data_IF_590733436307
#
_entry.id   IF_590733436307
#
_cell.length_a   1.000
_cell.length_b   1.000
_cell.length_c   1.000
_cell.angle_alpha   90.00
_cell.angle_beta   90.00
_cell.angle_gamma   90.00
#
_symmetry.space_group_name_H-M   'P 1'
#
loop_
_entity.id
_entity.type
_entity.pdbx_description
1 polymer ?
#
# COMPACT_ATOMS: atom_id res chain seq x y z
N UNK A 1 5.18 14.85 -7.72
CA UNK A 1 5.18 13.35 -6.59
C UNK A 1 6.09 13.74 -5.43
N UNK A 2 5.66 13.78 -3.74
CA UNK A 2 6.05 13.96 -3.02
C UNK A 2 8.05 13.02 -2.98
N UNK A 3 8.80 13.50 -2.35
CA UNK A 3 10.16 13.38 -2.66
C UNK A 3 9.90 12.32 -1.58
N UNK A 4 11.49 11.14 -1.65
CA UNK A 4 11.16 10.20 -0.52
C UNK A 4 12.52 10.16 0.03
N UNK A 5 12.12 10.30 1.92
CA UNK A 5 12.77 10.62 2.94
C UNK A 5 13.42 9.62 3.02
N UNK A 6 14.76 9.84 2.98
CA UNK A 6 15.79 9.05 3.30
C UNK A 6 16.51 9.35 4.83
N UNK A 7 17.06 8.33 5.61
CA UNK A 7 17.93 8.82 6.56
C UNK A 7 18.90 7.60 6.99
N UNK A 8 20.35 8.67 6.66
CA UNK A 8 21.25 8.10 6.57
C UNK A 8 22.22 8.25 8.23
N UNK A 9 22.53 7.17 8.53
CA UNK A 9 23.56 6.47 9.85
C UNK A 9 24.73 6.25 10.06
N UNK A 10 25.72 6.97 10.27
CA UNK A 10 27.27 6.86 10.22
C UNK A 10 27.82 7.78 11.14
N UNK A 11 29.13 7.23 11.13
CA UNK A 11 29.43 7.95 12.88
C UNK A 11 30.41 8.32 12.30
N UNK A 12 31.14 7.80 10.94
CA UNK A 12 31.91 8.80 9.99
C UNK A 12 31.51 10.16 9.17
N UNK A 13 32.26 11.23 9.63
CA UNK A 13 31.40 12.29 9.13
C UNK A 13 32.21 12.36 7.41
N UNK A 14 32.77 12.10 7.01
CA UNK A 14 33.12 11.79 5.42
C UNK A 14 32.18 11.04 4.81
N UNK A 15 32.08 9.85 4.87
CA UNK A 15 30.89 8.82 4.71
C UNK A 15 29.79 9.19 4.83
N UNK A 16 29.49 9.85 5.82
CA UNK A 16 27.96 10.44 6.11
C UNK A 16 27.60 11.56 5.02
N UNK A 17 28.51 12.73 5.23
CA UNK A 17 28.48 13.24 4.02
C UNK A 17 28.48 13.41 2.42
N UNK A 18 29.33 12.11 2.39
CA UNK A 18 29.31 11.67 0.79
C UNK A 18 28.12 10.70 0.60
N UNK A 19 27.85 9.95 1.32
CA UNK A 19 26.05 9.11 1.22
C UNK A 19 25.15 10.16 0.97
N UNK A 20 25.03 11.43 2.00
CA UNK A 20 23.98 12.37 2.48
C UNK A 20 23.67 13.24 0.38
N UNK A 21 25.02 13.30 -0.25
CA UNK A 21 24.86 14.49 -0.58
C UNK A 21 24.88 13.56 -1.97
N UNK A 22 25.24 11.79 -2.21
CA UNK A 22 24.94 11.30 -3.95
C UNK A 22 23.49 11.34 -3.44
N UNK A 23 22.76 10.58 -2.77
CA UNK A 23 21.53 10.59 -2.74
C UNK A 23 20.71 11.77 -2.58
N UNK A 24 21.10 12.84 -2.73
CA UNK A 24 20.67 14.61 -2.62
C UNK A 24 20.59 14.43 -3.98
N UNK A 25 21.94 14.06 -4.76
CA UNK A 25 21.76 14.52 -6.43
C UNK A 25 20.73 13.77 -7.16
N UNK A 26 20.22 12.67 -6.31
CA UNK A 26 19.18 11.52 -7.25
C UNK A 26 17.46 11.98 -6.20
N UNK A 27 17.38 13.07 -5.97
CA UNK A 27 16.59 13.73 -5.70
C UNK A 27 15.47 13.03 -4.98
N UNK A 28 16.40 12.74 -3.39
CA UNK A 28 16.15 12.44 -2.33
C UNK A 28 15.79 13.36 -1.18
N UNK A 29 14.84 13.63 -0.01
CA UNK A 29 14.99 14.38 0.62
C UNK A 29 15.77 13.37 1.65
N UNK A 30 17.24 14.13 2.56
CA UNK A 30 18.02 13.15 2.75
C UNK A 30 18.40 14.26 4.41
N UNK A 31 18.19 13.54 5.35
CA UNK A 31 18.81 13.55 6.40
C UNK A 31 20.43 12.78 7.22
N UNK A 32 21.36 13.18 7.81
CA UNK A 32 21.93 12.21 8.40
C UNK A 32 22.46 12.31 9.83
N UNK A 33 22.47 11.60 10.25
CA UNK A 33 23.22 11.83 11.44
C UNK A 33 24.37 10.65 12.36
N UNK A 34 25.34 11.28 13.51
CA UNK A 34 26.24 10.23 13.45
C UNK A 34 25.89 9.20 14.57
N UNK A 35 24.69 8.97 14.98
CA UNK A 35 24.16 7.75 16.32
C UNK A 35 23.22 7.21 15.72
N UNK A 36 23.00 5.85 16.38
CA UNK A 36 21.25 5.46 16.89
C UNK A 36 20.77 6.22 16.84
N UNK A 37 20.91 6.27 18.45
CA UNK A 37 20.07 7.31 19.34
C UNK A 37 20.20 8.82 18.35
N UNK A 38 20.61 9.23 17.86
CA UNK A 38 19.90 10.54 17.18
C UNK A 38 18.74 9.81 16.28
N UNK A 39 19.19 8.91 15.40
CA UNK A 39 18.57 8.08 14.20
C UNK A 39 17.05 7.93 14.87
N UNK A 40 16.73 7.36 16.03
CA UNK A 40 15.95 6.74 16.89
C UNK A 40 14.51 8.22 17.27
N UNK A 41 15.45 9.14 17.48
CA UNK A 41 15.07 10.29 18.07
C UNK A 41 14.66 11.13 16.88
N UNK A 42 15.02 11.13 15.51
CA UNK A 42 14.09 11.55 14.25
C UNK A 42 13.06 10.71 14.21
N UNK A 43 12.71 9.19 14.20
CA UNK A 43 12.27 8.12 13.92
C UNK A 43 11.28 8.57 14.58
N UNK A 44 10.95 8.74 16.13
CA UNK A 44 9.50 9.51 16.84
C UNK A 44 8.91 10.83 16.11
N UNK A 45 9.73 11.76 15.48
CA UNK A 45 9.15 12.89 15.39
C UNK A 45 8.83 13.08 13.34
N UNK A 46 9.24 11.68 13.04
CA UNK A 46 9.26 12.18 11.34
C UNK A 46 9.26 10.61 11.08
N UNK A 47 8.82 10.81 9.53
CA UNK A 47 8.65 9.82 8.54
C UNK A 47 9.73 9.35 7.79
N UNK A 48 10.39 8.64 8.17
CA UNK A 48 11.67 7.89 6.68
C UNK A 48 11.11 6.44 6.13
N UNK A 49 10.83 6.62 4.84
CA UNK A 49 11.04 5.71 3.64
C UNK A 49 11.59 4.31 3.77
N UNK A 50 13.44 5.04 4.02
CA UNK A 50 14.27 4.16 4.07
C UNK A 50 15.58 4.74 5.23
N UNK A 51 16.15 3.94 5.98
CA UNK A 51 17.11 3.94 6.98
C UNK A 51 18.31 3.25 6.00
N UNK A 52 19.48 4.43 5.55
CA UNK A 52 20.93 3.87 5.31
C UNK A 52 22.04 3.50 6.40
N UNK A 53 22.22 2.35 7.09
CA UNK A 53 22.99 2.30 8.62
C UNK A 53 24.00 1.91 7.96
N UNK A 54 25.23 2.30 9.34
CA UNK A 54 26.38 1.39 8.91
C UNK A 54 25.82 0.52 10.35
N UNK A 55 26.65 -0.72 10.35
CA UNK A 55 26.68 -1.85 11.14
C UNK A 55 27.36 -1.20 12.96
N UNK A 56 28.60 -0.43 12.30
CA UNK A 56 29.63 -0.37 13.33
C UNK A 56 29.24 0.82 13.75
N UNK A 57 28.76 1.23 14.59
CA UNK A 57 27.99 2.29 15.29
C UNK A 57 28.70 2.67 16.60
N UNK A 58 29.14 4.19 16.99
CA UNK A 58 29.48 4.67 18.56
C UNK A 58 28.03 4.19 19.23
N UNK A 59 28.45 3.47 20.42
CA UNK A 59 27.11 3.84 21.92
C UNK A 59 26.43 2.02 20.94
N UNK A 60 24.83 2.69 20.38
CA UNK A 60 24.00 1.85 19.49
C UNK A 60 24.25 1.25 18.22
N UNK A 61 24.52 -0.14 18.33
CA UNK A 61 25.17 -0.36 17.28
C UNK A 61 24.03 -0.96 16.23
N UNK A 62 24.42 -0.86 14.94
CA UNK A 62 23.49 -0.75 13.79
C UNK A 62 22.36 -1.96 13.70
N UNK A 63 22.88 -3.51 14.19
CA UNK A 63 22.12 -4.28 14.09
C UNK A 63 20.83 -3.61 15.29
N UNK A 64 21.22 -3.70 16.73
CA UNK A 64 20.25 -2.90 17.14
C UNK A 64 19.34 -1.93 17.09
N UNK A 65 19.96 -0.56 16.20
CA UNK A 65 18.92 -0.04 15.40
C UNK A 65 17.67 -0.42 14.43
N UNK A 66 18.18 -1.32 13.63
CA UNK A 66 17.51 -2.16 12.45
C UNK A 66 16.64 -2.80 13.33
N UNK A 67 16.19 -3.63 14.69
CA UNK A 67 15.37 -3.87 15.42
C UNK A 67 14.30 -3.02 15.67
N UNK A 68 15.08 -1.72 16.58
CA UNK A 68 14.06 -0.66 16.60
C UNK A 68 13.41 -0.30 15.78
N UNK A 69 13.84 0.32 14.67
CA UNK A 69 13.19 0.78 13.59
C UNK A 69 12.00 -0.20 13.32
N UNK A 70 12.14 -1.26 13.06
CA UNK A 70 11.38 -1.97 12.92
C UNK A 70 9.87 -2.34 13.98
N UNK A 71 10.56 -2.26 15.07
CA UNK A 71 9.30 -1.74 16.51
C UNK A 71 8.50 -0.35 16.15
N UNK A 72 9.32 0.64 15.94
CA UNK A 72 8.89 1.57 15.73
C UNK A 72 8.38 2.12 14.35
N UNK A 73 8.98 1.64 14.05
CA UNK A 73 8.56 2.19 11.92
C UNK A 73 8.11 0.67 11.04
N UNK A 74 7.57 -0.15 11.51
CA UNK A 74 7.56 -1.60 10.52
C UNK A 74 7.66 -1.69 8.74
N UNK A 75 7.42 0.21 8.80
CA UNK A 75 7.26 0.66 7.00
C UNK A 75 8.44 1.00 6.48
N UNK A 76 9.17 0.98 7.77
CA UNK A 76 10.74 1.60 6.85
C UNK A 76 11.77 0.77 6.42
N UNK A 77 11.85 0.68 5.31
CA UNK A 77 12.75 0.06 4.86
C UNK A 77 14.43 -0.07 5.30
N UNK A 78 15.23 -0.14 5.87
CA UNK A 78 16.80 -0.67 6.25
C UNK A 78 17.44 -0.96 5.07
N UNK A 79 18.63 -0.34 4.70
CA UNK A 79 19.63 -0.87 3.92
C UNK A 79 20.85 -0.69 4.59
N UNK A 80 21.61 -1.59 5.21
CA UNK A 80 22.96 -1.95 6.41
C UNK A 80 24.22 -1.53 4.68
N UNK A 81 25.07 -1.04 5.39
CA UNK A 81 26.26 -0.18 4.41
C UNK A 81 27.07 -0.64 5.47
N UNK A 82 28.29 -1.09 5.22
CA UNK A 82 29.85 -1.42 6.37
C UNK A 82 30.73 -2.35 5.54
N UNK A 83 31.99 -1.72 6.02
CA UNK A 83 32.92 -2.03 5.83
C UNK A 83 33.38 -3.58 6.67
N UNK A 84 32.98 -3.97 7.40
CA UNK A 84 33.09 -5.10 8.22
C UNK A 84 31.93 -6.16 8.02
N UNK A 85 31.90 -6.62 6.58
CA UNK A 85 30.80 -7.69 6.53
C UNK A 85 31.49 -9.23 6.66
N UNK A 86 31.09 -9.85 8.09
CA UNK A 86 31.14 -11.06 8.18
C UNK A 86 29.56 -11.78 7.57
N UNK A 87 30.04 -13.24 7.56
CA UNK A 87 29.09 -13.88 7.02
C UNK A 87 27.53 -14.16 8.32
N UNK A 88 28.21 -13.96 9.25
CA UNK A 88 27.76 -14.04 10.83
C UNK A 88 26.94 -12.90 10.69
N UNK A 89 27.13 -12.13 10.65
CA UNK A 89 26.43 -10.19 11.13
C UNK A 89 25.49 -10.08 9.71
N UNK A 90 25.84 -10.56 8.76
CA UNK A 90 24.74 -10.52 7.26
C UNK A 90 23.57 -11.46 7.63
N UNK A 91 24.18 -12.35 8.02
CA UNK A 91 23.02 -13.94 8.47
C UNK A 91 22.29 -13.10 9.35
N UNK A 92 22.61 -12.29 10.64
CA UNK A 92 21.76 -11.81 11.58
C UNK A 92 20.91 -10.79 11.33
N UNK A 93 21.63 -10.11 10.18
CA UNK A 93 20.52 -8.94 9.75
C UNK A 93 19.47 -9.34 8.92
N UNK A 94 19.77 -10.39 8.12
CA UNK A 94 18.78 -11.01 7.78
C UNK A 94 17.55 -11.95 8.40
N UNK A 95 17.97 -12.16 9.41
CA UNK A 95 17.03 -12.48 10.32
C UNK A 95 15.80 -11.59 10.88
N UNK A 96 16.78 -9.94 10.95
CA UNK A 96 16.02 -8.98 11.90
C UNK A 96 15.25 -8.45 10.94
N UNK A 97 15.31 -9.06 9.50
CA UNK A 97 14.27 -8.15 8.82
C UNK A 97 14.86 -6.96 7.81
N UNK A 98 16.64 -6.91 7.84
CA UNK A 98 16.87 -5.87 6.86
C UNK A 98 16.21 -6.16 4.90
N UNK A 99 16.03 -4.93 4.55
CA UNK A 99 15.56 -5.38 3.24
C UNK A 99 16.69 -5.17 2.31
N UNK A 100 17.99 -4.78 2.42
CA UNK A 100 19.11 -5.12 1.56
C UNK A 100 20.19 -4.55 2.41
N UNK A 101 21.87 -5.43 1.47
CA UNK A 101 23.15 -5.30 2.68
C UNK A 101 23.83 -4.48 1.17
N UNK A 102 25.18 -3.76 1.48
CA UNK A 102 26.12 -3.47 1.19
C UNK A 102 27.37 -3.09 1.67
N UNK A 103 28.30 -3.55 0.86
CA UNK A 103 29.86 -3.96 1.34
C UNK A 103 30.31 -2.58 1.23
N UNK A 104 31.31 -1.91 1.72
CA UNK A 104 32.04 -0.45 1.60
C UNK A 104 32.97 -1.27 1.48
N UNK A 105 34.17 -0.56 0.66
CA UNK A 105 33.35 0.89 -0.32
C UNK A 105 32.42 0.25 -1.60
N UNK A 106 31.07 1.08 -1.78
CA UNK A 106 30.26 0.66 -2.31
C UNK A 106 30.38 2.11 -3.75
N UNK A 107 29.92 1.72 -4.90
CA UNK A 107 29.96 2.89 -5.76
C UNK A 107 28.83 3.46 -5.72
N UNK A 108 28.51 4.97 -6.63
CA UNK A 108 27.47 5.71 -6.42
C UNK A 108 26.18 4.95 -6.90
N UNK A 109 26.53 4.22 -8.53
CA UNK A 109 25.56 3.40 -8.95
C UNK A 109 24.80 2.39 -8.37
N UNK A 110 25.68 1.32 -7.75
CA UNK A 110 25.40 0.26 -6.51
C UNK A 110 24.27 0.92 -5.32
N UNK A 111 24.84 1.97 -4.65
CA UNK A 111 23.83 2.20 -3.81
C UNK A 111 22.76 2.94 -4.23
N UNK A 112 22.59 3.38 -5.65
CA UNK A 112 21.01 4.06 -6.22
C UNK A 112 20.56 2.67 -6.83
N UNK A 113 21.03 2.03 -7.26
CA UNK A 113 20.71 1.42 -7.47
C UNK A 113 19.94 -0.02 -7.02
N UNK A 114 20.49 -0.02 -5.50
CA UNK A 114 19.47 -0.39 -4.12
C UNK A 114 18.77 -0.12 -3.81
N UNK A 115 18.78 1.27 -3.21
CA UNK A 115 18.14 2.56 -2.61
C UNK A 115 16.64 2.28 -3.89
N UNK A 116 17.04 2.55 -4.64
CA UNK A 116 15.93 2.75 -6.15
C UNK A 116 14.74 1.15 -5.82
N UNK A 117 15.71 -0.19 -6.05
CA UNK A 117 15.00 -1.16 -5.97
C UNK A 117 14.13 -1.61 -5.01
N UNK A 118 14.53 -0.91 -3.73
CA UNK A 118 13.88 -1.30 -2.14
C UNK A 118 12.95 -0.45 -2.29
N UNK A 119 12.85 0.80 -2.52
CA UNK A 119 11.83 1.74 -2.49
C UNK A 119 10.35 1.14 -3.34
N UNK A 120 11.31 0.75 -5.06
CA UNK A 120 10.09 0.57 -5.52
C UNK A 120 9.39 -0.94 -5.21
N UNK A 121 9.84 -2.03 -4.48
CA UNK A 121 9.74 -3.03 -4.26
C UNK A 121 8.72 -2.77 -3.38
N UNK A 122 8.54 -2.00 -2.11
CA UNK A 122 7.49 -1.41 -1.46
C UNK A 122 6.43 -0.50 -1.56
N UNK A 123 6.21 0.00 -2.92
CA UNK A 123 5.45 0.97 -3.61
C UNK A 123 4.57 -0.82 -4.31
N UNK A 124 5.27 -1.53 -5.13
CA UNK A 124 4.70 -2.34 -5.90
C UNK A 124 4.05 -3.49 -4.94
N UNK A 125 4.32 -3.75 -3.69
CA UNK A 125 3.89 -4.29 -2.29
C UNK A 125 2.54 -3.74 -2.09
N UNK A 126 2.54 -2.37 -1.88
CA UNK A 126 1.35 -1.62 -1.05
C UNK A 126 0.23 -1.75 -2.25
N UNK A 127 0.86 -1.31 -3.83
CA UNK A 127 -0.40 -1.20 -4.37
C UNK A 127 -1.02 -2.50 -4.74
N UNK A 128 -0.36 -3.72 -4.81
CA UNK A 128 -0.94 -5.14 -5.03
C UNK A 128 -1.86 -5.59 -3.74
N UNK A 129 -1.51 -4.99 -2.49
CA UNK A 129 -2.42 -5.20 -1.66
C UNK A 129 -3.67 -4.66 -1.49
N UNK A 130 -3.66 -3.03 -2.03
CA UNK A 130 -4.57 -2.07 -2.63
C UNK A 130 -5.13 -2.79 -2.98
N UNK A 131 -4.84 -3.47 -4.38
CA UNK A 131 -5.36 -3.52 -5.53
C UNK A 131 -6.81 -4.65 -4.89
N UNK A 132 -5.78 -6.33 -4.08
CA UNK A 132 -6.82 -7.56 -3.62
C UNK A 132 -7.66 -6.27 -2.56
N UNK A 133 -7.58 -5.70 -2.07
CA UNK A 133 -8.59 -5.09 -1.03
C UNK A 133 -9.89 -4.40 -2.12
N UNK A 134 -9.55 -4.14 -3.03
CA UNK A 134 -10.62 -2.99 -3.51
C UNK A 134 -11.19 -4.38 -4.70
N UNK A 135 -10.47 -5.26 -5.05
CA UNK A 135 -11.00 -6.71 -5.76
C UNK A 135 -11.94 -7.52 -4.88
N UNK A 136 -11.40 -7.77 -3.42
CA UNK A 136 -12.57 -8.25 -2.69
C UNK A 136 -13.83 -7.34 -2.13
N UNK A 137 -13.73 -6.12 -2.12
CA UNK A 137 -14.68 -5.23 -1.88
C UNK A 137 -15.53 -5.72 -2.74
N UNK A 138 -15.25 -5.23 -4.45
CA UNK A 138 -16.15 -5.34 -5.46
C UNK A 138 -17.01 -6.71 -5.72
N UNK A 139 -16.33 -7.86 -5.38
CA UNK A 139 -16.50 -9.47 -5.29
C UNK A 139 -17.95 -9.49 -4.01
N UNK A 140 -17.54 -8.50 -3.12
CA UNK A 140 -18.66 -8.96 -1.83
C UNK A 140 -19.60 -8.00 -2.43
N UNK A 141 -19.59 -6.99 -3.43
CA UNK A 141 -20.50 -5.47 -2.69
C UNK A 141 -21.15 -6.28 -4.45
N UNK A 142 -20.93 -7.02 -5.34
CA UNK A 142 -22.07 -8.22 -6.70
C UNK A 142 -22.70 -8.95 -5.50
N UNK A 143 -22.21 -9.85 -5.01
CA UNK A 143 -22.69 -11.01 -4.53
C UNK A 143 -23.99 -10.17 -3.61
N UNK A 144 -23.45 -9.13 -2.70
CA UNK A 144 -24.78 -8.58 -1.64
C UNK A 144 -25.50 -8.23 -2.25
N UNK A 145 -26.03 -7.44 -3.96
CA UNK A 145 -26.43 -7.30 -4.53
C UNK A 145 -27.37 -8.04 -5.28
N UNK A 146 -26.83 -9.28 -5.26
CA UNK A 146 -27.88 -10.56 -5.81
C UNK A 146 -28.54 -10.67 -4.65
N UNK A 147 -28.22 -11.18 -3.73
CA UNK A 147 -28.78 -11.22 -2.54
C UNK A 147 -29.60 -10.40 -2.26
N UNK A 148 -29.67 -9.33 -2.29
CA UNK A 148 -30.29 -8.26 -1.50
C UNK A 148 -31.74 -8.10 -2.77
N UNK A 149 -31.70 -8.05 -4.07
CA UNK A 149 -32.29 -7.96 -4.96
C UNK A 149 -33.31 -9.01 -5.18
N UNK A 150 -32.70 -10.57 -4.99
CA UNK A 150 -33.29 -11.43 -4.87
C UNK A 150 -35.12 -11.20 -3.99
N UNK A 151 -34.91 -11.08 -2.86
CA UNK A 151 -35.96 -10.76 -2.08
C UNK A 151 -36.80 -10.35 -2.53
N UNK A 152 -36.40 -8.79 -2.82
CA UNK A 152 -37.11 -7.47 -3.02
C UNK A 152 -38.07 -8.08 -4.49
N UNK A 153 -37.60 -8.55 -5.34
CA UNK A 153 -37.91 -9.47 -6.55
C UNK A 153 -39.25 -10.02 -6.00
N UNK A 154 -39.18 -11.20 -5.05
CA UNK A 154 -39.97 -12.25 -4.65
C UNK A 154 -41.30 -10.95 -3.33
N UNK A 155 -40.75 -10.00 -3.06
CA UNK A 155 -42.12 -9.11 -2.40
C UNK A 155 -42.19 -8.07 -3.43
N UNK A 156 -41.86 -8.03 -4.55
CA UNK A 156 -42.82 -7.10 -5.62
C UNK A 156 -44.06 -8.30 -5.98
N UNK A 157 -43.09 -9.22 -6.83
CA UNK A 157 -44.17 -9.84 -7.02
C UNK A 157 -45.61 -10.44 -6.45
N UNK A 158 -45.12 -10.77 -4.80
CA UNK A 158 -46.30 -10.81 -4.22
C UNK A 158 -46.88 -9.70 -3.71
N UNK A 159 -46.32 -7.79 -3.71
CA UNK A 159 -47.52 -7.36 -4.03
C UNK A 159 -48.17 -6.87 -4.91
N UNK A 160 -47.36 -7.57 -6.42
CA UNK A 160 -48.33 -7.46 -7.65
C UNK A 160 -49.19 -8.47 -7.67
N UNK A 161 -49.52 -9.52 -7.35
CA UNK A 161 -50.37 -10.52 -7.03
C UNK A 161 -51.50 -10.03 -6.28
N UNK A 162 -50.87 -9.51 -4.92
CA UNK A 162 -52.15 -8.88 -4.47
C UNK A 162 -52.85 -7.42 -4.66
N UNK A 163 -52.06 -6.77 -5.39
CA UNK A 163 -52.94 -5.69 -5.92
C UNK A 163 -54.40 -5.89 -7.33
N UNK A 164 -54.13 -7.46 -7.49
CA UNK A 164 -55.01 -8.09 -8.95
C UNK A 164 -56.56 -8.70 -7.73
N UNK A 165 -55.95 -8.66 -6.75
CA UNK A 165 -57.47 -9.48 -5.67
C UNK A 165 -58.40 -8.17 -6.02
N UNK A 166 -59.76 -9.02 -6.27
CA UNK A 166 -61.04 -7.93 -5.92
C UNK A 166 -61.08 -7.61 -5.20
N UNK A 167 -60.75 -8.15 -3.73
CA UNK A 167 -61.33 -7.60 -2.74
C UNK A 167 -59.92 -6.52 -1.92
N UNK A 168 -59.19 -6.51 -2.78
CA UNK A 168 -58.18 -5.26 -2.16
C UNK A 168 -58.57 -4.11 -3.46
N UNK A 169 -58.29 -4.55 -4.38
CA UNK A 169 -58.66 -3.61 -5.62
C UNK A 169 -59.09 -2.79 -5.44
N UNK A 170 -60.36 -2.21 -4.65
CA UNK A 170 -61.42 -1.32 -4.18
C UNK A 170 -61.18 -0.67 -3.17
N UNK A 171 -59.78 -1.15 -1.93
CA UNK A 171 -59.59 -0.20 -1.01
C UNK A 171 -58.66 0.52 -1.19
N UNK A 172 -58.66 1.58 -1.78
CA UNK A 172 -57.72 3.01 -1.44
C UNK A 172 -56.22 2.81 -0.84
N UNK A 173 -57.19 2.72 0.51
CA UNK A 173 -56.16 2.76 1.59
C UNK A 173 -54.93 1.33 1.43
N UNK A 174 -55.52 0.56 1.06
CA UNK A 174 -54.64 -0.87 1.20
C UNK A 174 -53.56 -0.35 -0.65
N UNK A 175 -54.17 0.50 -1.60
CA UNK A 175 -53.41 0.49 -2.84
C UNK A 175 -52.42 1.41 -2.59
N UNK A 176 -52.72 2.39 -1.32
CA UNK A 176 -52.17 3.38 -1.40
C UNK A 176 -50.07 3.07 -0.48
N UNK A 177 -50.89 1.85 0.20
CA UNK A 177 -49.86 1.53 1.38
C UNK A 177 -48.77 0.16 0.15
N UNK A 178 -49.72 -0.42 -0.88
CA UNK A 178 -48.59 -1.02 -2.10
C UNK A 178 -47.62 0.16 -2.72
N UNK A 179 -48.35 0.98 -3.31
CA UNK A 179 -48.09 1.76 -4.00
C UNK A 179 -46.33 2.72 -3.04
N UNK A 180 -46.93 2.65 -1.96
CA UNK A 180 -45.94 3.10 -1.09
C UNK A 180 -44.43 1.93 -0.32
N UNK A 181 -44.42 0.77 -0.47
CA UNK A 181 -43.78 -0.41 -0.28
C UNK A 181 -43.12 -0.35 -2.36
N UNK A 182 -43.68 -0.83 -2.94
CA UNK A 182 -43.12 -0.59 -3.97
C UNK A 182 -41.78 0.29 -4.27
N UNK A 183 -42.39 1.91 -4.02
CA UNK A 183 -41.23 3.05 -4.13
C UNK A 183 -39.98 2.68 -3.30
N UNK A 184 -40.37 2.32 -1.94
CA UNK A 184 -39.85 1.89 -1.14
C UNK A 184 -38.24 0.92 -1.88
N UNK A 185 -38.72 -0.35 -2.22
CA UNK A 185 -38.21 -1.41 -2.92
C UNK A 185 -37.69 -0.50 -4.28
N UNK A 186 -37.91 -0.24 -5.12
CA UNK A 186 -36.96 0.86 -6.40
C UNK A 186 -35.89 1.66 -5.75
N UNK A 187 -36.18 2.45 -4.87
CA UNK A 187 -35.23 3.06 -4.31
C UNK A 187 -33.87 2.49 -3.63
N UNK A 188 -34.49 1.09 -2.47
CA UNK A 188 -32.96 0.04 -2.48
C UNK A 188 -32.44 -0.76 -3.78
N UNK A 189 -33.13 -0.50 -4.81
CA UNK A 189 -32.61 -1.42 -5.91
C UNK A 189 -31.92 -0.38 -6.80
N UNK A 190 -32.07 0.83 -6.44
CA UNK A 190 -31.54 2.11 -7.15
C UNK A 190 -30.05 2.20 -6.46
N UNK A 191 -30.09 2.36 -4.58
CA UNK A 191 -28.62 2.54 -4.01
C UNK A 191 -27.76 1.57 -4.07
N UNK A 192 -28.34 -0.20 -4.51
CA UNK A 192 -27.51 -1.10 -4.65
C UNK A 192 -27.20 -1.33 -6.18
N UNK A 193 -27.63 -0.51 -7.12
CA UNK A 193 -27.11 -0.55 -8.47
C UNK A 193 -25.60 0.54 -8.36
N UNK A 194 -26.04 1.61 -7.92
CA UNK A 194 -25.02 2.42 -7.47
C UNK A 194 -23.67 2.36 -6.99
N UNK A 195 -24.28 1.26 -5.87
CA UNK A 195 -23.16 1.06 -5.21
C UNK A 195 -22.21 0.20 -5.96
N UNK A 196 -23.08 -0.84 -6.46
CA UNK A 196 -21.89 -1.63 -7.75
C UNK A 196 -21.67 -0.74 -8.88
N UNK A 197 -22.13 -0.33 -9.78
CA UNK A 197 -20.98 0.46 -10.64
C UNK A 197 -20.13 1.22 -9.93
N UNK A 198 -19.78 2.26 -8.86
CA UNK A 198 -18.81 2.63 -7.92
C UNK A 198 -17.84 1.42 -8.11
N UNK A 199 -18.33 0.46 -7.14
CA UNK A 199 -17.14 -0.65 -7.15
C UNK A 199 -16.96 -0.95 -8.34
N UNK A 200 -17.58 -1.28 -9.60
CA UNK A 200 -16.88 -1.69 -10.25
C UNK A 200 -15.57 -1.38 -11.42
N UNK A 201 -16.21 0.08 -11.19
CA UNK A 201 -15.68 1.30 -11.92
C UNK A 201 -14.58 1.29 -11.43
N UNK A 202 -13.98 1.47 -10.15
CA UNK A 202 -12.85 1.65 -9.22
C UNK A 202 -11.79 0.20 -9.66
N UNK A 203 -12.36 -0.51 -9.77
CA UNK A 203 -11.86 -1.90 -9.91
C UNK A 203 -10.97 -1.96 -11.34
N UNK A 204 -11.90 -1.99 -12.24
CA UNK A 204 -11.74 -1.43 -13.49
C UNK A 204 -10.51 -0.41 -14.02
N UNK A 205 -10.44 1.26 -12.87
CA UNK A 205 -8.99 1.41 -12.82
C UNK A 205 -7.63 0.57 -12.70
N UNK A 206 -7.93 0.42 -11.72
CA UNK A 206 -6.93 -0.48 -11.15
C UNK A 206 -6.37 -1.44 -12.16
N UNK A 207 -7.29 -2.26 -12.74
CA UNK A 207 -7.04 -3.64 -13.25
C UNK A 207 -6.30 -2.38 -14.94
N UNK A 208 -6.80 -1.70 -15.18
CA UNK A 208 -6.04 -1.04 -16.45
C UNK A 208 -4.74 -0.18 -16.14
N UNK A 209 -4.22 0.23 -14.87
CA UNK A 209 -2.92 0.57 -14.64
C UNK A 209 -2.35 -0.46 -14.52
N UNK A 210 -2.73 -1.71 -14.30
CA UNK A 210 -1.69 -3.14 -14.21
C UNK A 210 -1.18 -3.00 -15.44
N UNK A 211 -2.30 -3.50 -16.47
CA UNK A 211 -1.85 -3.95 -18.22
C UNK A 211 -0.89 -2.49 -18.64
N UNK A 212 -0.92 -1.61 -18.75
CA UNK A 212 0.14 -0.51 -19.05
C UNK A 212 1.58 -0.75 -18.36
N UNK A 213 1.52 -0.80 -16.92
CA UNK A 213 2.66 -1.22 -16.23
C UNK A 213 3.51 -2.55 -16.88
N UNK A 214 2.52 -3.21 -16.91
CA UNK A 214 3.17 -5.40 -17.56
C UNK A 214 3.78 -4.69 -18.86
N UNK A 215 3.17 -3.82 -19.60
CA UNK A 215 3.67 -4.10 -21.05
C UNK A 215 4.96 -2.37 -21.61
N UNK A 216 4.57 -1.93 -20.53
CA UNK A 216 5.86 -1.29 -20.45
C UNK A 216 7.44 -1.62 -20.03
N UNK A 217 7.31 -2.73 -18.85
CA UNK A 217 8.06 -3.81 -17.90
C UNK A 217 8.43 -4.55 -19.62
N UNK A 218 7.31 -4.87 -20.51
CA UNK A 218 7.86 -6.18 -21.91
C UNK A 218 8.67 -4.76 -23.00
N UNK A 219 8.41 -4.03 -22.79
CA UNK A 219 9.12 -3.24 -23.87
C UNK A 219 10.04 -2.97 -23.82
N UNK A 220 10.57 -2.36 -22.49
CA UNK A 220 11.86 -2.34 -21.69
C UNK A 220 13.31 -3.28 -22.03
N UNK A 221 12.88 -4.94 -22.51
CA UNK A 221 13.70 -5.70 -22.44
C UNK A 221 14.06 -6.35 -24.35
N UNK A 222 13.47 -5.21 -24.93
CA UNK A 222 13.67 -5.36 -26.71
C UNK A 222 14.75 -4.74 -27.47
N UNK A 223 15.52 -4.11 -26.45
CA UNK A 223 16.80 -3.29 -27.37
C UNK A 223 18.21 -3.81 -26.89
N UNK A 224 18.39 -5.09 -27.07
CA UNK A 224 19.77 -5.43 -27.08
C UNK A 224 20.14 -5.56 -28.73
#
# INVERSE_FOLDING_TARGET
MEKKRILVVDDEEIVRYSLVNILKTHDYEVEGVPSAEDALKLLYDKTFHLVLTDLILEGMGGLELLENVKVISPRTLVIVITGYGSIKTAVTALRLGVDDYLLKPCDENELILRVRRALEMQSFGKEQKRIQEVGAIAKTTVTLSDRINTPLNIILGNIEMLQILPELEKNEKVQNTFKVMEEQIFRIKEVMDKLAKLTTAETRKYTALRDYEIIDLTNAKGHE
#
